data_IF_313428046300
#
_entry.id   IF_313428046300
#
_cell.length_a   1.000
_cell.length_b   1.000
_cell.length_c   1.000
_cell.angle_alpha   90.00
_cell.angle_beta   90.00
_cell.angle_gamma   90.00
#
_symmetry.space_group_name_H-M   'P 1'
#
loop_
_entity.id
_entity.type
_entity.pdbx_description
1 polymer ?
#
# COMPACT_ATOMS: atom_id res chain seq x y z
N UNK A 1 -13.22 -3.06 48.90
CA UNK A 1 -13.53 -3.62 47.29
C UNK A 1 -12.77 -4.20 46.51
N UNK A 2 -12.32 -5.33 46.43
CA UNK A 2 -12.28 -6.45 44.79
C UNK A 2 -12.42 -5.51 44.08
N UNK A 3 -10.76 -4.92 42.95
CA UNK A 3 -11.46 -4.69 41.80
C UNK A 3 -11.25 -6.26 41.51
N UNK A 4 -12.10 -7.13 40.49
CA UNK A 4 -12.12 -7.82 39.90
C UNK A 4 -10.78 -8.13 38.94
N UNK A 5 -9.50 -9.10 39.22
CA UNK A 5 -8.75 -8.94 38.18
C UNK A 5 -8.92 -9.00 36.43
N UNK A 6 -8.49 -8.24 35.83
CA UNK A 6 -8.76 -7.66 34.97
C UNK A 6 -8.77 -8.73 34.11
N UNK A 7 -10.07 -8.59 33.66
CA UNK A 7 -10.49 -9.87 32.28
C UNK A 7 -9.68 -9.33 31.21
N UNK A 8 -9.23 -10.28 30.60
CA UNK A 8 -8.45 -10.13 29.35
C UNK A 8 -9.34 -9.29 28.53
N UNK A 9 -8.24 -8.26 27.47
CA UNK A 9 -9.28 -8.00 26.35
C UNK A 9 -9.79 -9.05 25.20
N UNK A 10 -9.21 -9.89 25.15
CA UNK A 10 -9.80 -10.74 24.65
C UNK A 10 -10.85 -12.08 24.92
N UNK A 11 -11.01 -11.66 26.66
CA UNK A 11 -12.22 -12.65 26.78
C UNK A 11 -13.75 -11.40 26.60
N UNK A 12 -13.34 -10.14 26.85
CA UNK A 12 -14.08 -9.30 26.37
C UNK A 12 -14.48 -9.19 25.10
N UNK A 13 -13.97 -8.77 24.07
CA UNK A 13 -14.07 -9.32 22.65
C UNK A 13 -14.84 -10.44 22.62
N UNK A 14 -14.72 -11.42 23.08
CA UNK A 14 -15.41 -12.89 22.89
C UNK A 14 -16.96 -12.64 23.08
N UNK A 15 -17.19 -12.01 24.39
CA UNK A 15 -18.93 -11.79 24.90
C UNK A 15 -19.66 -10.85 23.91
N UNK A 16 -18.79 -9.66 23.11
CA UNK A 16 -19.46 -9.00 22.41
C UNK A 16 -20.31 -9.31 21.39
N UNK A 17 -21.45 -9.39 20.92
CA UNK A 17 -22.34 -9.59 20.15
C UNK A 17 -21.85 -9.07 18.75
N UNK A 18 -21.64 -9.41 17.79
CA UNK A 18 -21.49 -9.22 16.30
C UNK A 18 -22.42 -7.94 15.46
N UNK A 19 -23.37 -7.52 16.59
CA UNK A 19 -24.04 -6.25 16.04
C UNK A 19 -24.54 -5.41 17.42
N UNK A 20 -23.48 -5.35 17.67
CA UNK A 20 -23.28 -4.54 19.25
C UNK A 20 -22.46 -2.98 19.15
N UNK A 21 -23.32 -2.44 19.12
CA UNK A 21 -22.26 -1.25 18.65
C UNK A 21 -21.75 -0.77 19.50
N UNK A 22 -20.09 -0.77 19.38
CA UNK A 22 -19.38 -0.06 20.38
C UNK A 22 -19.14 1.24 20.11
N UNK A 23 -18.01 1.94 20.70
CA UNK A 23 -17.49 3.66 20.51
C UNK A 23 -16.32 3.25 19.78
N UNK A 24 -15.67 4.21 19.01
CA UNK A 24 -14.44 4.30 18.12
C UNK A 24 -13.36 4.33 19.12
N UNK A 25 -13.57 4.61 20.65
CA UNK A 25 -12.87 4.35 21.76
C UNK A 25 -12.44 3.46 22.12
N UNK A 26 -13.50 2.52 22.17
CA UNK A 26 -13.84 1.14 23.07
C UNK A 26 -13.45 0.07 21.83
N UNK A 27 -13.82 0.42 20.30
CA UNK A 27 -13.36 -0.54 18.81
C UNK A 27 -11.42 -0.40 18.69
N UNK A 28 -11.15 0.72 19.06
CA UNK A 28 -9.77 1.03 19.32
C UNK A 28 -8.50 0.22 20.32
N UNK A 29 -9.64 0.28 21.88
CA UNK A 29 -8.79 -0.66 22.87
C UNK A 29 -9.18 -2.27 21.99
N UNK A 30 -10.27 -2.36 22.04
CA UNK A 30 -10.81 -3.77 22.08
C UNK A 30 -10.49 -4.64 20.48
N UNK A 31 -10.32 -4.07 19.31
CA UNK A 31 -9.93 -4.74 18.53
C UNK A 31 -8.42 -4.24 18.16
N UNK A 32 -8.14 -3.64 18.12
CA UNK A 32 -6.73 -3.17 18.14
C UNK A 32 -5.64 -2.79 19.35
N UNK A 33 -5.81 -3.03 20.51
CA UNK A 33 -5.40 -3.02 21.78
C UNK A 33 -4.54 -1.64 21.46
N UNK A 34 -5.25 -0.49 21.31
CA UNK A 34 -4.97 1.28 21.20
C UNK A 34 -3.44 1.48 20.50
N UNK A 35 -3.24 0.43 19.35
CA UNK A 35 -2.17 0.39 18.37
C UNK A 35 -2.68 1.57 17.55
N UNK A 36 -4.31 2.15 17.28
CA UNK A 36 -4.71 2.90 15.90
C UNK A 36 -5.96 3.62 17.06
N UNK A 37 -5.64 5.15 16.94
CA UNK A 37 -6.42 5.84 17.36
C UNK A 37 -8.10 6.19 16.82
N UNK A 38 -8.90 6.60 17.47
CA UNK A 38 -9.71 6.70 16.69
C UNK A 38 -10.14 7.82 16.18
N UNK A 39 -9.45 8.91 15.73
CA UNK A 39 -8.95 9.31 14.50
C UNK A 39 -8.48 9.08 13.25
N UNK A 40 -7.78 7.88 13.40
CA UNK A 40 -7.46 6.56 12.07
C UNK A 40 -8.86 6.25 11.38
N UNK A 41 -9.84 5.82 12.32
CA UNK A 41 -10.81 5.18 12.35
C UNK A 41 -11.96 6.10 11.38
N UNK A 42 -11.89 7.68 12.13
CA UNK A 42 -12.60 8.19 11.30
C UNK A 42 -11.93 8.83 9.67
N UNK A 43 -10.75 8.88 9.72
CA UNK A 43 -10.07 8.81 8.35
C UNK A 43 -10.40 7.59 7.25
N UNK A 44 -10.37 6.24 8.00
CA UNK A 44 -10.50 5.68 7.16
C UNK A 44 -12.70 5.40 6.57
N UNK A 45 -13.29 5.54 7.51
CA UNK A 45 -14.44 6.16 7.21
C UNK A 45 -14.53 7.43 6.23
N UNK A 46 -14.00 8.05 6.50
CA UNK A 46 -13.58 9.48 5.10
C UNK A 46 -13.29 8.63 3.89
N UNK A 47 -12.42 7.77 3.62
CA UNK A 47 -12.01 6.72 2.86
C UNK A 47 -12.93 5.93 1.88
N UNK A 48 -14.39 6.12 3.19
CA UNK A 48 -15.72 4.73 2.67
C UNK A 48 -15.27 3.34 3.12
N UNK A 49 -13.46 3.27 3.69
CA UNK A 49 -13.35 1.77 3.97
C UNK A 49 -14.27 1.12 5.40
N UNK A 50 -14.83 2.02 6.21
CA UNK A 50 -15.37 1.94 7.53
C UNK A 50 -16.95 2.86 7.46
N UNK A 51 -17.93 1.73 7.74
CA UNK A 51 -19.28 2.02 8.15
C UNK A 51 -19.17 2.69 9.56
N UNK A 52 -19.68 4.20 9.71
CA UNK A 52 -19.77 4.36 11.18
C UNK A 52 -21.22 4.59 11.30
N UNK A 53 -21.91 3.85 12.41
CA UNK A 53 -23.19 4.57 12.79
C UNK A 53 -23.10 5.76 13.69
N UNK A 54 -23.94 7.12 13.48
CA UNK A 54 -23.74 8.09 14.36
C UNK A 54 -25.31 8.05 15.21
N UNK A 55 -25.22 8.23 16.29
CA UNK A 55 -26.11 8.19 17.40
C UNK A 55 -25.83 9.47 18.52
N UNK A 56 -26.95 10.26 18.71
CA UNK A 56 -27.04 11.51 19.54
C UNK A 56 -25.22 12.39 19.28
N UNK A 57 -25.09 12.93 17.85
CA UNK A 57 -23.96 13.07 17.55
C UNK A 57 -22.54 12.28 17.78
N UNK A 58 -22.57 10.88 18.28
CA UNK A 58 -21.15 9.94 19.25
C UNK A 58 -21.65 8.95 17.84
N UNK A 59 -20.22 8.45 17.68
CA UNK A 59 -19.67 8.02 16.70
C UNK A 59 -19.76 6.35 16.68
N UNK A 60 -20.52 5.16 16.17
CA UNK A 60 -20.00 3.57 16.93
C UNK A 60 -20.17 3.36 15.66
N UNK A 61 -19.14 1.72 16.19
CA UNK A 61 -19.25 0.63 15.49
C UNK A 61 -19.45 -0.42 15.56
N UNK A 62 -19.80 -1.40 14.72
CA UNK A 62 -19.78 -2.81 14.91
C UNK A 62 -18.76 -3.67 15.04
N UNK A 63 -18.93 -4.67 15.13
CA UNK A 63 -17.49 -5.64 15.53
C UNK A 63 -17.83 -6.23 13.54
N UNK A 64 -18.71 -6.37 13.23
CA UNK A 64 -18.59 -6.39 12.07
C UNK A 64 -18.60 -5.85 11.09
N UNK A 65 -18.34 -4.23 11.45
CA UNK A 65 -18.11 -3.34 10.39
C UNK A 65 -16.40 -3.10 10.33
N UNK A 66 -15.77 -3.23 11.75
CA UNK A 66 -14.41 -3.59 11.76
C UNK A 66 -13.55 -4.33 11.15
N UNK A 67 -14.34 -6.10 10.90
CA UNK A 67 -14.15 -6.89 10.16
C UNK A 67 -14.01 -6.78 8.74
N UNK A 68 -15.09 -6.28 7.93
CA UNK A 68 -15.17 -5.68 6.96
C UNK A 68 -14.18 -4.54 6.34
N UNK A 69 -14.20 -3.92 7.36
CA UNK A 69 -13.01 -2.92 7.64
C UNK A 69 -11.92 -3.56 7.27
N UNK A 70 -11.28 -4.16 7.95
CA UNK A 70 -10.11 -5.24 7.30
C UNK A 70 -9.40 -6.06 6.55
N UNK A 71 -10.86 -6.53 6.31
CA UNK A 71 -10.95 -6.92 4.64
C UNK A 71 -11.11 -5.94 3.52
N UNK A 72 -11.59 -4.91 3.66
CA UNK A 72 -11.56 -3.46 2.63
C UNK A 72 -10.03 -2.89 2.50
N UNK A 73 -9.08 -2.82 4.10
CA UNK A 73 -7.99 -2.08 3.93
C UNK A 73 -6.59 -3.69 3.69
N UNK A 74 -6.67 -4.56 3.51
CA UNK A 74 -6.09 -5.73 2.92
C UNK A 74 -5.58 -5.34 1.64
N UNK A 75 -4.38 -5.23 1.33
CA UNK A 75 -3.34 -4.93 0.91
C UNK A 75 -3.26 -6.11 0.05
N UNK A 76 -2.72 -6.08 -1.47
CA UNK A 76 -2.52 -8.00 -1.75
C UNK A 76 -0.88 -7.47 -1.37
N UNK A 77 -0.41 -9.02 -0.73
CA UNK A 77 1.12 -9.15 -0.91
C UNK A 77 1.66 -8.52 -1.96
N UNK A 78 2.71 -7.81 -2.30
CA UNK A 78 3.27 -7.04 -2.87
C UNK A 78 4.35 -8.63 -3.19
N UNK A 79 4.10 -9.06 -4.31
CA UNK A 79 4.49 -10.19 -4.71
C UNK A 79 6.02 -9.53 -5.14
N UNK A 80 6.95 -9.61 -4.57
CA UNK A 80 8.48 -9.45 -5.28
C UNK A 80 8.49 -10.44 -6.38
N UNK A 81 7.69 -11.20 -6.99
CA UNK A 81 7.86 -11.83 -7.81
C UNK A 81 7.98 -10.80 -9.27
N UNK A 82 8.87 -10.55 -10.27
CA UNK A 82 8.94 -9.74 -11.16
C UNK A 82 8.08 -9.58 -12.02
N UNK A 83 6.78 -9.07 -12.04
CA UNK A 83 6.12 -8.57 -12.19
C UNK A 83 6.38 -7.18 -13.33
N UNK A 84 6.66 -7.60 -14.84
CA UNK A 84 6.73 -6.14 -15.70
C UNK A 84 5.62 -5.65 -16.33
N UNK A 85 4.65 -5.50 -15.36
CA UNK A 85 3.36 -4.83 -15.85
C UNK A 85 3.02 -3.59 -14.73
N UNK A 86 4.00 -2.65 -14.82
CA UNK A 86 4.00 -1.20 -13.93
C UNK A 86 3.36 -0.75 -14.86
N UNK A 87 1.96 -0.37 -14.77
CA UNK A 87 0.98 0.68 -15.87
C UNK A 87 1.81 1.54 -16.23
N UNK A 88 2.09 1.89 -17.10
CA UNK A 88 2.12 3.22 -18.25
C UNK A 88 1.27 4.38 -17.44
N UNK A 89 1.22 5.21 -16.94
CA UNK A 89 0.94 6.59 -16.97
C UNK A 89 1.28 7.28 -18.16
N UNK A 90 0.87 7.22 -19.08
CA UNK A 90 0.28 7.84 -20.68
C UNK A 90 0.43 9.20 -20.28
N UNK A 91 1.32 10.07 -20.60
CA UNK A 91 1.04 11.55 -20.43
C UNK A 91 0.65 11.71 -22.30
N UNK A 92 -0.30 12.68 -22.51
CA UNK A 92 -0.82 12.54 -23.66
C UNK A 92 0.00 13.33 -24.30
N UNK A 93 0.80 13.08 -25.03
CA UNK A 93 1.59 14.12 -25.74
C UNK A 93 3.22 13.47 -26.15
N UNK A 94 3.56 12.25 -26.34
CA UNK A 94 4.69 11.94 -27.07
C UNK A 94 4.74 10.78 -28.29
N UNK A 95 4.84 10.99 -29.20
CA UNK A 95 5.23 10.10 -30.49
C UNK A 95 6.49 9.67 -30.16
N UNK A 96 6.30 8.16 -31.13
CA UNK A 96 7.14 7.34 -31.33
C UNK A 96 7.41 6.19 -30.32
N UNK A 97 6.89 4.72 -30.58
CA UNK A 97 6.84 3.88 -29.72
C UNK A 97 8.61 2.78 -29.61
N UNK A 98 9.35 3.39 -28.71
CA UNK A 98 10.86 2.99 -28.62
C UNK A 98 10.50 2.37 -27.00
N UNK A 99 10.69 0.53 -26.73
CA UNK A 99 11.15 0.53 -25.27
C UNK A 99 11.79 0.88 -24.37
N UNK A 100 11.92 1.60 -23.62
CA UNK A 100 12.78 1.92 -22.50
C UNK A 100 14.27 0.85 -22.41
N UNK A 101 15.05 1.32 -23.21
CA UNK A 101 16.32 0.28 -23.01
C UNK A 101 16.87 -0.59 -22.06
N UNK A 102 16.85 -1.22 -21.71
CA UNK A 102 17.49 -1.92 -20.99
C UNK A 102 19.13 -1.04 -20.40
N UNK A 103 19.29 -0.88 -18.75
CA UNK A 103 20.73 -0.36 -18.61
C UNK A 103 21.53 -1.25 -19.43
N UNK A 104 21.46 -2.47 -19.27
CA UNK A 104 22.37 -3.33 -20.29
C UNK A 104 22.61 -3.18 -21.37
N UNK A 105 21.42 -2.87 -22.14
CA UNK A 105 21.67 -2.14 -23.73
C UNK A 105 22.34 -1.57 -24.45
N UNK A 106 21.85 -0.17 -23.35
CA UNK A 106 22.81 1.22 -23.30
C UNK A 106 24.35 0.95 -23.41
N UNK A 107 24.70 0.41 -22.17
CA UNK A 107 26.07 -0.06 -22.28
C UNK A 107 26.87 -0.72 -23.41
N UNK A 108 26.15 -1.65 -23.88
CA UNK A 108 26.53 -2.34 -25.15
C UNK A 108 26.38 -2.16 -26.66
N UNK A 109 25.52 -0.92 -26.46
CA UNK A 109 25.36 0.19 -27.66
C UNK A 109 26.35 1.36 -27.20
N UNK A 110 26.88 1.78 -26.03
CA UNK A 110 27.86 2.81 -26.22
C UNK A 110 29.42 1.74 -26.44
N UNK A 111 29.48 1.12 -26.04
CA UNK A 111 30.57 -0.08 -26.12
C UNK A 111 31.12 -0.53 -27.70
N UNK A 112 29.93 -0.47 -28.38
CA UNK A 112 30.11 -0.51 -30.01
C UNK A 112 30.36 0.48 -30.71
N UNK A 113 29.85 1.38 -30.31
CA UNK A 113 30.49 2.86 -30.61
C UNK A 113 31.59 3.43 -30.61
N UNK A 114 32.23 2.93 -29.25
CA UNK A 114 33.65 2.91 -29.22
C UNK A 114 34.53 2.59 -29.98
N UNK A 115 34.01 1.04 -29.75
CA UNK A 115 35.23 -0.37 -31.14
C UNK A 115 34.95 0.31 -32.40
N UNK A 116 34.01 1.60 -33.22
CA UNK A 116 33.68 2.04 -34.26
C UNK A 116 34.55 3.06 -34.17
N UNK A 117 34.78 3.84 -33.16
CA UNK A 117 35.15 4.48 -33.48
C UNK A 117 36.79 4.80 -33.29
N UNK A 118 37.45 3.19 -32.23
CA UNK A 118 38.77 2.68 -32.29
C UNK A 118 38.97 2.60 -33.63
N UNK A 119 38.41 1.72 -34.31
CA UNK A 119 38.63 1.49 -35.83
C UNK A 119 38.52 2.80 -37.00
N UNK A 120 38.21 3.42 -36.71
CA UNK A 120 37.92 4.54 -37.67
C UNK A 120 39.51 5.73 -37.64
N UNK A 121 39.85 6.10 -36.23
CA UNK A 121 40.93 5.97 -35.72
C UNK A 121 41.75 5.64 -36.49
N UNK A 122 41.96 4.61 -36.10
CA UNK A 122 43.35 3.31 -36.57
C UNK A 122 43.42 3.58 -38.31
N UNK A 123 42.16 3.90 -38.89
CA UNK A 123 42.69 3.65 -40.63
C UNK A 123 43.33 5.36 -41.01
N UNK A 124 42.48 6.15 -40.33
CA UNK A 124 43.23 7.53 -40.80
C UNK A 124 44.81 8.02 -40.48
N UNK A 125 45.56 7.02 -39.51
CA UNK A 125 46.90 7.35 -39.29
C UNK A 125 47.64 6.42 -39.93
N UNK A 126 47.10 5.31 -41.82
CA UNK A 126 48.18 4.63 -42.45
C UNK A 126 48.06 5.73 -43.68
N UNK A 127 48.09 6.55 -43.76
CA UNK A 127 48.23 7.54 -44.85
C UNK A 127 48.91 8.66 -44.52
N UNK A 128 50.39 9.19 -44.82
CA UNK A 128 50.95 9.60 -44.80
C UNK A 128 52.13 9.48 -45.59
#
# INVERSE_FOLDING_TARGET
>A
MLRPAGRSIDEERAVLDENEPVTLREACRLFFGNRISPSALRTEAAKGNLVITQIARKDFVTRRDIEEMKQRCRRPAKTTLLDDNRVQKTYPGAATLEPPLSSQEILRIRLQKRMKEDDKSASRRGRA
#
